data_IF_542249613865
#
_entry.id   IF_542249613865
#
_cell.length_a   1.000
_cell.length_b   1.000
_cell.length_c   1.000
_cell.angle_alpha   90.00
_cell.angle_beta   90.00
_cell.angle_gamma   90.00
#
_symmetry.space_group_name_H-M   'P 1'
#
loop_
_entity.id
_entity.type
_entity.pdbx_description
1 polymer ?
#
# COMPACT_ATOMS: atom_id res chain seq x y z
N UNK A 1 -3.40 -16.68 -0.02
CA UNK A 1 -4.03 -15.57 0.82
C UNK A 1 -3.08 -13.94 0.74
N UNK A 2 -4.18 -13.08 1.20
CA UNK A 2 -3.57 -11.53 0.90
C UNK A 2 -3.85 -10.88 2.06
N UNK A 3 -2.34 -10.16 2.74
CA UNK A 3 -2.47 -9.15 4.09
C UNK A 3 -2.99 -7.86 3.85
N UNK A 4 -4.13 -7.43 4.30
CA UNK A 4 -3.95 -6.23 4.19
C UNK A 4 -2.99 -4.97 5.10
N UNK A 5 -2.11 -4.24 4.12
CA UNK A 5 -1.38 -3.12 4.17
C UNK A 5 -1.72 -2.19 5.16
N UNK A 6 -2.02 -1.25 4.11
CA UNK A 6 -3.01 0.22 4.35
C UNK A 6 -4.06 0.19 3.25
N UNK A 7 -4.60 1.32 4.05
CA UNK A 7 -5.91 2.10 2.59
C UNK A 7 -5.16 3.66 3.04
N UNK A 8 -5.18 3.96 1.51
CA UNK A 8 -4.61 5.05 1.40
C UNK A 8 -5.91 5.91 0.97
N UNK A 9 -6.45 6.70 1.48
CA UNK A 9 -7.46 7.91 1.04
C UNK A 9 -6.95 8.82 0.21
N UNK A 10 -7.54 9.53 -1.08
CA UNK A 10 -6.74 10.91 -1.35
C UNK A 10 -8.15 11.71 -0.75
N UNK A 11 -7.31 13.18 0.10
CA UNK A 11 -7.81 14.31 0.54
C UNK A 11 -8.13 15.02 -0.76
N UNK A 12 -8.74 16.42 -0.30
CA UNK A 12 -9.33 17.15 -1.47
C UNK A 12 -8.35 17.91 -2.41
N UNK A 13 -6.90 17.86 -1.56
CA UNK A 13 -5.69 17.92 -2.60
C UNK A 13 -5.65 16.89 -3.33
N UNK A 14 -5.80 16.24 -3.64
CA UNK A 14 -5.21 14.76 -4.47
C UNK A 14 -4.12 14.06 -3.54
N UNK A 15 -3.44 14.61 -2.09
CA UNK A 15 -2.92 13.94 -1.58
C UNK A 15 -3.13 12.46 -0.84
N UNK A 16 -2.45 11.29 -0.67
CA UNK A 16 -3.03 10.35 -0.36
C UNK A 16 -3.15 9.97 1.29
N UNK A 17 -3.47 10.36 2.05
CA UNK A 17 -3.54 9.61 3.40
C UNK A 17 -3.16 7.95 3.73
N UNK A 18 -2.83 7.65 4.53
CA UNK A 18 -2.43 5.90 4.58
C UNK A 18 -2.55 5.86 5.99
N UNK A 19 -3.81 4.89 6.41
CA UNK A 19 -3.96 4.13 7.65
C UNK A 19 -3.54 2.73 6.97
N UNK A 20 -2.89 2.27 8.13
CA UNK A 20 -1.45 1.26 7.79
C UNK A 20 -2.41 0.42 8.78
N UNK A 21 -1.93 -1.31 8.88
CA UNK A 21 -2.44 -2.36 9.46
C UNK A 21 -1.54 -2.09 11.17
N UNK A 22 -2.07 -2.67 12.01
CA UNK A 22 -1.55 -2.64 13.16
C UNK A 22 0.44 -2.98 13.24
N UNK A 23 0.34 -4.00 12.32
CA UNK A 23 1.99 -4.63 12.06
C UNK A 23 2.60 -3.75 11.31
N UNK A 24 2.31 -3.22 10.38
CA UNK A 24 2.74 -2.33 9.50
C UNK A 24 3.38 -1.30 10.22
N UNK A 25 4.56 -0.44 9.77
CA UNK A 25 5.48 0.10 10.46
C UNK A 25 5.41 1.82 9.45
N UNK A 26 5.16 2.53 9.90
CA UNK A 26 5.99 4.20 9.32
C UNK A 26 6.50 3.91 8.18
N UNK A 27 7.77 3.32 8.15
CA UNK A 27 9.13 3.09 7.56
C UNK A 27 8.50 1.96 6.25
N UNK A 28 7.73 1.15 6.63
CA UNK A 28 7.58 0.41 5.73
C UNK A 28 6.14 1.15 5.26
N UNK A 29 5.63 2.03 5.07
CA UNK A 29 4.35 2.78 4.45
C UNK A 29 5.16 3.88 3.49
N UNK A 30 6.33 4.28 4.42
CA UNK A 30 7.10 5.44 3.75
C UNK A 30 7.71 4.62 2.53
N UNK A 31 8.50 3.40 2.41
CA UNK A 31 9.22 3.06 1.50
C UNK A 31 7.95 2.48 0.21
N UNK A 32 6.90 2.24 0.46
CA UNK A 32 5.89 1.71 -0.15
C UNK A 32 5.30 3.12 -1.46
N UNK A 33 5.36 3.95 -0.45
CA UNK A 33 4.98 5.66 -0.94
C UNK A 33 6.00 5.77 -2.05
N UNK A 34 7.08 5.40 -1.80
CA UNK A 34 8.52 6.42 -2.58
C UNK A 34 9.14 5.52 -3.44
N UNK A 35 8.60 4.00 -3.79
CA UNK A 35 8.79 3.19 -4.83
C UNK A 35 7.47 3.66 -5.47
N UNK A 36 8.18 3.16 -6.55
CA UNK A 36 7.13 3.09 -8.36
C UNK A 36 6.47 2.07 -7.92
N UNK A 37 4.81 2.20 -7.99
CA UNK A 37 3.66 1.31 -8.09
C UNK A 37 4.58 -0.13 -8.85
N UNK A 38 4.99 -0.11 -9.87
CA UNK A 38 5.05 -1.04 -10.75
C UNK A 38 6.28 -2.24 -10.34
N UNK A 39 6.95 -1.52 -9.75
CA UNK A 39 8.21 -2.45 -8.90
C UNK A 39 7.55 -3.32 -7.74
N UNK A 40 6.45 -2.65 -6.65
CA UNK A 40 5.91 -3.20 -6.11
C UNK A 40 4.45 -4.22 -6.20
N UNK A 41 4.44 -3.83 -7.27
CA UNK A 41 3.10 -5.17 -7.98
C UNK A 41 4.21 -6.49 -8.24
N UNK A 42 5.63 -6.42 -9.01
CA UNK A 42 6.06 -7.19 -9.27
C UNK A 42 6.19 -8.02 -8.06
N UNK A 43 7.11 -7.04 -6.87
CA UNK A 43 6.84 -7.45 -5.89
C UNK A 43 5.71 -8.75 -4.93
N UNK A 44 4.62 -8.58 -5.43
CA UNK A 44 3.68 -9.24 -4.98
C UNK A 44 2.57 -7.62 -4.56
N UNK A 45 3.04 -6.52 -3.82
CA UNK A 45 1.91 -5.58 -3.97
C UNK A 45 0.84 -5.96 -4.25
N UNK A 46 -0.82 -5.55 -4.39
CA UNK A 46 -1.99 -5.04 -5.19
C UNK A 46 -2.08 -3.62 -4.60
N UNK A 47 -3.02 -2.99 -5.46
CA UNK A 47 -3.48 -1.85 -4.92
C UNK A 47 -5.48 -2.34 -5.57
N UNK A 48 -6.31 -2.32 -4.89
CA UNK A 48 -7.47 -2.11 -5.11
C UNK A 48 -8.03 -0.98 -5.28
N UNK A 49 -8.77 -0.48 -6.29
CA UNK A 49 -9.46 0.98 -6.10
C UNK A 49 -10.50 0.63 -5.30
N UNK A 50 -10.64 1.55 -4.33
CA UNK A 50 -12.21 1.64 -3.37
C UNK A 50 -13.44 2.75 -3.95
N UNK A 51 -14.56 2.76 -4.52
CA UNK A 51 -15.35 3.19 -4.96
C UNK A 51 -16.40 3.28 -3.02
N UNK A 52 -16.77 4.83 -3.47
CA UNK A 52 -17.43 5.01 -2.28
C UNK A 52 -19.10 5.42 -2.90
N UNK A 53 -20.03 4.09 -2.93
CA UNK A 53 -21.53 4.79 -3.78
C UNK A 53 -21.95 5.94 -3.38
N UNK A 54 -22.09 6.39 -1.57
CA UNK A 54 -22.37 7.12 -1.34
C UNK A 54 -21.86 8.77 -1.23
N UNK A 55 -20.45 9.06 -1.12
CA UNK A 55 -19.83 9.81 -1.08
C UNK A 55 -18.39 9.51 -2.14
N UNK A 56 -19.42 9.79 -3.73
CA UNK A 56 -18.58 9.95 -5.02
C UNK A 56 -17.06 10.44 -4.91
N UNK A 57 -16.90 11.81 -4.42
CA UNK A 57 -15.91 12.33 -3.79
C UNK A 57 -15.08 12.00 -3.50
N UNK A 58 -15.11 11.05 -2.25
CA UNK A 58 -14.12 10.29 -1.63
C UNK A 58 -13.54 9.35 -2.43
N UNK A 59 -12.18 9.23 -2.58
CA UNK A 59 -11.44 8.70 -3.62
C UNK A 59 -10.14 7.46 -2.41
N UNK A 60 -9.80 6.32 -2.69
CA UNK A 60 -8.54 5.85 -2.39
C UNK A 60 -8.78 4.44 -3.02
N UNK A 61 -7.44 3.89 -2.37
CA UNK A 61 -7.11 2.43 -2.61
C UNK A 61 -6.63 1.66 -1.23
N UNK A 62 -7.27 0.15 -1.43
CA UNK A 62 -6.61 -0.89 -0.14
C UNK A 62 -5.26 -1.37 -1.35
N UNK A 63 -4.15 -1.08 -0.25
CA UNK A 63 -2.95 -1.84 -0.69
C UNK A 63 -2.86 -3.29 -0.04
N UNK A 64 -2.84 -4.66 -0.82
CA UNK A 64 -2.84 -5.82 -0.05
C UNK A 64 -1.21 -6.41 -0.67
N UNK A 65 -0.84 -7.06 0.22
CA UNK A 65 0.01 -8.05 -0.27
C UNK A 65 0.10 -9.73 -0.26
N UNK A 66 0.44 -10.33 -1.38
CA UNK A 66 0.10 -11.63 -1.59
C UNK A 66 1.40 -12.24 -0.48
N UNK A 67 0.93 -12.63 0.39
CA UNK A 67 1.48 -13.49 1.31
C UNK A 67 1.08 -12.42 2.71
N UNK A 68 2.55 -13.54 3.65
CA UNK A 68 2.45 -13.04 4.96
C UNK A 68 3.04 -11.86 5.01
N UNK A 69 2.53 -11.21 6.51
CA UNK A 69 3.29 -9.96 6.88
C UNK A 69 5.13 -10.72 6.67
N UNK A 70 5.66 -11.33 7.54
CA UNK A 70 7.34 -10.98 7.15
C UNK A 70 7.70 -11.80 5.87
N UNK A 71 6.73 -12.06 5.18
CA UNK A 71 7.40 -11.78 3.39
C UNK A 71 7.03 -10.86 2.77
N UNK A 72 6.19 -9.63 3.59
CA UNK A 72 6.35 -8.44 2.77
C UNK A 72 7.55 -7.49 3.39
N UNK A 73 7.82 -8.41 4.39
CA UNK A 73 9.13 -6.98 4.95
C UNK A 73 10.50 -7.64 4.23
N UNK A 74 10.56 -8.84 3.83
CA UNK A 74 11.84 -8.71 3.18
C UNK A 74 11.45 -8.51 1.34
N UNK A 75 10.14 -8.85 1.25
CA UNK A 75 10.21 -8.04 -0.28
C UNK A 75 10.36 -6.62 -0.46
N UNK A 76 9.80 -5.79 0.52
CA UNK A 76 10.45 -4.40 0.84
C UNK A 76 11.70 -4.13 1.04
N UNK A 77 12.44 -5.03 1.76
CA UNK A 77 14.12 -4.60 2.00
C UNK A 77 14.41 -4.98 0.29
N UNK A 78 14.32 -5.86 -0.10
CA UNK A 78 14.92 -6.02 -1.65
C UNK A 78 14.69 -4.80 -2.34
N UNK A 79 13.16 -4.77 -2.34
CA UNK A 79 13.00 -3.23 -2.95
C UNK A 79 13.71 -2.10 -2.80
N UNK A 80 13.88 -1.70 -1.74
CA UNK A 80 15.08 -0.73 -0.87
C UNK A 80 16.44 -0.77 -1.40
N UNK A 81 16.94 -2.06 -1.96
CA UNK A 81 18.38 -2.02 -2.27
C UNK A 81 18.16 -2.13 -3.95
N UNK A 82 17.30 -1.72 -4.35
CA UNK A 82 17.13 -1.52 -5.82
C UNK A 82 17.17 -2.56 -6.59
N UNK A 83 16.67 -3.97 -6.12
CA UNK A 83 17.04 -5.54 -6.33
C UNK A 83 18.53 -5.44 -5.66
#
# INVERSE_FOLDING_TARGET
MRTLVATALSNAKGKDIFCKANKVTDQHVRTIRNTDRKLLEEAGFTFIKMLSLEYPNVRGYAVFFEGHYDEMVKALKLVEKGY
#
